data_IF_460759482022
#
_entry.id   IF_460759482022
#
_cell.length_a   1.000
_cell.length_b   1.000
_cell.length_c   1.000
_cell.angle_alpha   90.00
_cell.angle_beta   90.00
_cell.angle_gamma   90.00
#
_symmetry.space_group_name_H-M   'P 1'
#
loop_
_entity.id
_entity.type
_entity.pdbx_description
1 polymer ?
#
# COMPACT_ATOMS: atom_id res chain seq x y z
N UNK A 1 23.23 23.57 -22.73
CA UNK A 1 21.51 23.14 -22.06
C UNK A 1 22.17 22.29 -20.91
N UNK A 2 22.37 21.21 -21.36
CA UNK A 2 23.18 20.05 -20.26
C UNK A 2 24.55 20.09 -20.19
N UNK A 3 25.61 20.59 -20.59
CA UNK A 3 26.58 20.86 -20.80
C UNK A 3 26.69 21.94 -19.63
N UNK A 4 26.19 23.18 -19.93
CA UNK A 4 26.22 24.09 -18.97
C UNK A 4 25.28 23.89 -17.19
N UNK A 5 24.54 23.09 -17.14
CA UNK A 5 23.88 22.82 -15.94
C UNK A 5 24.85 21.88 -15.39
N UNK A 6 25.42 21.09 -15.71
CA UNK A 6 26.30 19.77 -15.43
C UNK A 6 27.70 20.39 -14.41
N UNK A 7 27.92 21.54 -15.07
CA UNK A 7 29.39 22.50 -14.86
C UNK A 7 29.19 23.76 -13.98
N UNK A 8 27.76 23.82 -13.44
CA UNK A 8 27.55 24.66 -12.53
C UNK A 8 28.01 24.69 -11.22
N UNK A 9 28.07 25.68 -10.60
CA UNK A 9 28.65 25.11 -8.88
C UNK A 9 27.84 24.86 -8.11
N UNK A 10 26.24 24.94 -8.53
CA UNK A 10 25.16 24.21 -8.07
C UNK A 10 24.80 22.84 -8.01
N UNK A 11 25.36 22.67 -9.02
CA UNK A 11 25.20 20.86 -9.44
C UNK A 11 25.14 20.26 -8.76
N UNK A 12 26.32 20.06 -8.06
CA UNK A 12 26.56 19.34 -6.82
C UNK A 12 25.25 19.34 -5.89
N UNK A 13 25.14 20.43 -5.14
CA UNK A 13 24.11 20.47 -3.91
C UNK A 13 22.55 20.12 -4.48
N UNK A 14 22.30 20.65 -6.10
CA UNK A 14 20.97 20.08 -6.04
C UNK A 14 21.13 18.63 -6.55
N UNK A 15 21.99 18.17 -7.34
CA UNK A 15 21.85 16.70 -7.38
C UNK A 15 21.71 16.13 -5.97
N UNK A 16 22.47 16.36 -5.13
CA UNK A 16 22.16 15.63 -3.62
C UNK A 16 21.20 16.14 -2.92
N UNK A 17 20.03 17.09 -3.34
CA UNK A 17 18.98 17.31 -2.64
C UNK A 17 18.03 16.82 -3.63
N UNK A 18 17.78 16.71 -4.60
CA UNK A 18 17.37 15.56 -5.71
C UNK A 18 17.35 14.00 -5.00
N UNK A 19 18.46 13.70 -5.12
CA UNK A 19 18.75 12.33 -4.10
C UNK A 19 17.48 12.35 -3.02
N UNK A 20 18.02 13.44 -2.33
CA UNK A 20 17.62 13.50 -1.24
C UNK A 20 15.54 12.88 -1.45
N UNK A 21 15.62 13.89 -1.71
CA UNK A 21 13.77 13.65 -2.12
C UNK A 21 13.55 12.71 -3.23
N UNK A 22 14.08 11.64 -3.69
CA UNK A 22 13.61 10.88 -4.42
C UNK A 22 13.74 9.32 -3.67
N UNK A 23 14.94 9.57 -2.65
CA UNK A 23 15.30 8.44 -1.58
C UNK A 23 13.95 8.01 -1.21
N UNK A 24 13.22 9.25 -0.50
CA UNK A 24 11.69 8.33 0.04
C UNK A 24 10.90 7.66 -0.93
N UNK A 25 10.51 7.83 -2.06
CA UNK A 25 10.08 6.74 -3.34
C UNK A 25 10.90 5.66 -3.12
N UNK A 26 11.75 5.78 -3.69
CA UNK A 26 13.02 4.28 -3.49
C UNK A 26 12.82 3.12 -1.92
N UNK A 27 12.28 4.00 -1.10
CA UNK A 27 12.36 3.24 -0.08
C UNK A 27 11.10 2.76 -0.10
N UNK A 28 9.77 3.56 -0.72
CA UNK A 28 8.33 2.76 -0.96
C UNK A 28 8.34 1.89 -2.16
N UNK A 29 9.36 2.13 -3.15
CA UNK A 29 8.95 0.62 -3.92
C UNK A 29 9.55 -0.25 -3.59
N UNK A 30 10.98 -0.47 -2.96
CA UNK A 30 11.24 -1.86 -2.59
C UNK A 30 10.31 -2.32 -1.35
N UNK A 31 9.14 -1.41 -1.13
CA UNK A 31 8.13 -2.43 0.14
C UNK A 31 7.37 -3.10 -1.15
N UNK A 32 6.87 -2.44 -2.13
CA UNK A 32 6.03 -3.12 -3.24
C UNK A 32 6.44 -3.92 -4.32
N UNK A 33 7.69 -4.18 -4.32
CA UNK A 33 8.84 -4.65 -5.58
C UNK A 33 8.56 -5.94 -4.10
N UNK A 34 8.72 -6.48 -2.87
CA UNK A 34 8.85 -7.80 -2.15
C UNK A 34 7.45 -8.33 -2.39
N UNK A 35 7.59 -9.45 -3.20
CA UNK A 35 5.81 -10.07 -2.69
C UNK A 35 5.83 -10.59 -1.36
N UNK A 36 4.71 -10.07 -1.29
CA UNK A 36 4.05 -10.13 -0.14
C UNK A 36 3.88 -9.17 1.14
N UNK A 37 3.48 -7.98 0.57
CA UNK A 37 3.01 -6.49 1.33
C UNK A 37 1.81 -6.67 0.82
N UNK A 38 0.82 -6.29 1.74
CA UNK A 38 -0.80 -6.73 1.87
C UNK A 38 -0.89 -4.92 1.27
N UNK A 39 -2.11 -4.83 0.30
CA UNK A 39 -2.31 -3.43 -0.61
C UNK A 39 -2.76 -2.27 0.77
N UNK A 40 -3.15 -2.71 1.84
CA UNK A 40 -3.68 -1.98 2.97
C UNK A 40 -2.41 -1.23 3.36
N UNK A 41 -0.90 -1.80 3.19
CA UNK A 41 0.53 -0.61 3.41
C UNK A 41 0.17 0.67 2.08
N UNK A 42 -0.73 0.61 1.07
CA UNK A 42 -0.51 1.47 0.05
C UNK A 42 -0.89 2.76 1.13
N UNK A 43 -2.03 3.01 1.18
CA UNK A 43 -3.11 3.90 2.55
C UNK A 43 -2.13 4.52 3.58
N UNK A 44 -1.33 3.41 3.74
CA UNK A 44 -0.54 3.63 5.30
C UNK A 44 0.61 4.56 4.61
N UNK A 45 1.26 4.42 3.42
CA UNK A 45 2.36 5.06 3.32
C UNK A 45 1.68 6.26 2.74
N UNK A 46 0.72 6.72 1.87
CA UNK A 46 0.25 8.01 1.79
C UNK A 46 -0.32 8.10 2.64
N UNK A 47 -0.71 8.29 3.54
CA UNK A 47 -1.00 9.14 5.08
C UNK A 47 0.47 9.27 5.77
N UNK A 48 1.46 8.78 5.50
CA UNK A 48 2.95 8.85 6.13
C UNK A 48 4.12 9.77 5.30
N UNK A 49 3.51 9.57 4.18
CA UNK A 49 4.25 10.80 2.77
C UNK A 49 4.52 11.71 3.25
N UNK A 50 3.36 12.83 3.62
CA UNK A 50 3.82 14.53 4.00
C UNK A 50 4.63 14.35 5.13
N UNK A 51 4.83 13.83 6.46
CA UNK A 51 5.57 13.74 7.38
C UNK A 51 6.54 13.11 7.24
N UNK A 52 6.83 12.40 6.44
CA UNK A 52 8.48 12.18 5.54
C UNK A 52 9.13 12.80 5.35
N UNK A 53 8.36 13.53 4.39
CA UNK A 53 8.96 15.12 3.54
C UNK A 53 8.99 16.31 4.05
N UNK A 54 8.24 16.59 5.20
CA UNK A 54 8.66 17.72 6.19
C UNK A 54 9.92 17.59 7.02
N UNK A 55 10.45 16.53 6.67
CA UNK A 55 11.88 16.40 7.66
C UNK A 55 12.88 16.97 6.28
N UNK A 56 12.65 16.42 5.36
CA UNK A 56 13.60 17.19 4.34
C UNK A 56 13.91 18.69 3.87
N UNK A 57 14.98 19.10 4.41
CA UNK A 57 14.87 21.02 4.36
C UNK A 57 14.65 21.54 2.64
N UNK A 58 13.51 21.60 2.46
CA UNK A 58 13.36 22.17 1.24
C UNK A 58 12.31 23.07 1.55
N UNK A 59 12.61 24.28 0.73
CA UNK A 59 11.92 25.68 0.76
C UNK A 59 9.81 25.50 0.85
N UNK A 60 9.58 25.90 1.60
CA UNK A 60 8.16 26.10 0.86
C UNK A 60 7.63 26.19 0.04
N UNK A 61 7.93 26.94 -0.84
CA UNK A 61 7.24 27.09 -1.97
C UNK A 61 7.64 25.52 -2.95
N UNK A 62 8.67 24.66 -2.53
CA UNK A 62 9.04 23.61 -3.13
C UNK A 62 7.65 22.42 -2.41
N UNK A 63 8.38 22.43 -0.55
CA UNK A 63 6.82 21.49 0.01
C UNK A 63 5.77 21.72 -0.84
N UNK A 64 4.98 22.95 -1.18
CA UNK A 64 3.33 22.94 -1.75
C UNK A 64 3.56 22.31 -3.15
N UNK A 65 4.41 21.81 -4.21
CA UNK A 65 4.00 21.49 -5.44
C UNK A 65 4.34 19.89 -5.09
N UNK A 66 5.43 19.64 -4.14
CA UNK A 66 5.32 18.16 -3.59
C UNK A 66 3.97 17.91 -2.98
N UNK A 67 3.05 18.63 -2.16
CA UNK A 67 1.86 18.06 -1.56
C UNK A 67 0.85 18.10 -2.66
N UNK A 68 0.68 19.05 -3.64
CA UNK A 68 -0.20 18.90 -4.44
C UNK A 68 -0.01 17.63 -5.41
N UNK A 69 1.82 17.48 -5.87
CA UNK A 69 1.75 16.22 -6.58
C UNK A 69 1.51 14.75 -5.65
N UNK A 70 1.58 14.82 -4.61
CA UNK A 70 0.78 13.71 -3.60
C UNK A 70 -0.55 13.68 -3.68
N UNK A 71 -1.18 14.43 -3.86
CA UNK A 71 -2.88 14.61 -3.47
C UNK A 71 -3.20 14.28 -4.70
N UNK A 72 -2.64 14.81 -5.89
CA UNK A 72 -2.75 14.02 -7.11
C UNK A 72 -3.32 12.75 -7.64
N UNK A 73 -1.92 12.59 -7.07
CA UNK A 73 -1.26 10.70 -6.67
C UNK A 73 -2.28 9.74 -5.99
N UNK A 74 -2.41 10.52 -5.06
CA UNK A 74 -3.36 9.54 -3.89
C UNK A 74 -4.69 9.81 -5.16
N UNK A 75 -5.21 10.51 -5.70
CA UNK A 75 -6.18 10.52 -5.85
C UNK A 75 -6.70 9.86 -7.16
N UNK A 76 -5.80 9.80 -8.18
CA UNK A 76 -5.22 8.66 -9.23
C UNK A 76 -4.96 7.25 -9.00
N UNK A 77 -4.40 6.75 -7.77
CA UNK A 77 -4.55 5.61 -7.34
C UNK A 77 -5.26 4.73 -6.55
N UNK A 78 -5.73 5.77 -5.80
CA UNK A 78 -6.62 5.16 -5.01
C UNK A 78 -8.00 4.42 -5.48
N UNK A 79 -8.29 3.95 -4.59
CA UNK A 79 -9.37 3.04 -4.77
C UNK A 79 -10.20 2.16 -3.94
N UNK A 80 -11.67 2.40 -3.68
CA UNK A 80 -11.79 1.22 -2.53
C UNK A 80 -11.45 0.50 -1.99
N UNK A 81 -10.76 -0.65 -2.74
CA UNK A 81 -9.66 -1.50 -2.14
C UNK A 81 -8.79 -1.14 -1.19
N UNK A 82 -8.20 -0.01 -1.54
CA UNK A 82 -7.34 0.62 -0.47
C UNK A 82 -7.67 0.79 1.18
N UNK A 83 -8.81 1.66 1.08
CA UNK A 83 -9.72 1.93 2.03
C UNK A 83 -10.20 0.42 2.93
N UNK A 84 -11.20 -0.12 2.52
CA UNK A 84 -10.97 -1.16 2.55
C UNK A 84 -10.17 -2.39 3.17
N UNK A 85 -9.24 -2.22 2.69
CA UNK A 85 -8.14 -3.05 3.24
C UNK A 85 -7.07 -2.67 4.56
N UNK A 86 -7.18 -1.37 4.44
CA UNK A 86 -6.62 -0.87 5.43
C UNK A 86 -7.88 -0.19 6.60
N UNK A 87 -8.81 -0.53 6.78
CA UNK A 87 -9.70 -0.54 7.75
C UNK A 87 -10.12 -2.44 8.48
N UNK A 88 -9.61 -3.08 7.15
CA UNK A 88 -9.22 -4.71 7.64
C UNK A 88 -8.27 -4.73 8.25
N UNK A 89 -7.09 -4.77 8.31
CA UNK A 89 -5.73 -4.73 8.33
C UNK A 89 -5.60 -4.43 10.17
N UNK A 90 -6.01 -5.75 10.96
CA UNK A 90 -5.98 -5.03 12.39
C UNK A 90 -4.66 -4.19 13.13
N UNK A 91 -3.37 -4.49 12.11
CA UNK A 91 -2.78 -3.19 12.44
C UNK A 91 -2.70 -1.60 12.41
N UNK A 92 -3.99 -1.58 11.45
CA UNK A 92 -3.76 -0.09 11.48
C UNK A 92 -5.81 0.16 11.88
N UNK A 93 -6.67 -1.06 11.98
CA UNK A 93 -7.46 -0.74 12.08
C UNK A 93 -8.32 0.94 11.64
N UNK A 94 -8.58 1.36 10.71
CA UNK A 94 -8.82 2.18 9.56
C UNK A 94 -8.37 3.60 10.62
N UNK A 95 -6.81 3.31 11.85
CA UNK A 95 -6.35 4.32 12.43
C UNK A 95 -6.12 5.58 11.13
N UNK A 96 -6.31 6.98 11.88
CA UNK A 96 -6.03 8.32 10.74
C UNK A 96 -6.61 7.95 9.62
N UNK A 97 -7.49 7.35 9.45
CA UNK A 97 -8.58 7.76 7.96
C UNK A 97 -9.46 8.68 8.91
N UNK A 98 -9.73 9.48 7.66
CA UNK A 98 -10.48 10.60 7.94
C UNK A 98 -12.43 10.06 7.56
N UNK A 99 -13.55 10.19 8.47
CA UNK A 99 -14.24 10.03 8.37
C UNK A 99 -15.12 9.83 7.07
N UNK A 100 -15.12 10.98 5.71
CA UNK A 100 -15.35 10.55 4.75
C UNK A 100 -14.76 9.49 3.81
N UNK A 101 -13.78 9.06 4.06
CA UNK A 101 -12.68 7.33 3.07
C UNK A 101 -13.63 6.38 4.30
N UNK A 102 -13.80 6.86 5.52
CA UNK A 102 -13.76 5.35 6.41
C UNK A 102 -15.53 5.06 6.11
N UNK A 103 -16.22 5.88 5.96
CA UNK A 103 -17.53 5.88 5.79
C UNK A 103 -17.58 5.02 4.66
N UNK A 104 -16.92 5.42 3.64
CA UNK A 104 -17.01 5.14 1.76
C UNK A 104 -16.09 3.32 1.91
N UNK A 105 -15.76 3.32 2.92
CA UNK A 105 -14.72 1.94 3.01
C UNK A 105 -15.91 0.84 3.26
N UNK A 106 -16.66 1.46 4.52
CA UNK A 106 -17.86 0.37 5.05
C UNK A 106 -18.78 0.78 4.07
N UNK A 107 -19.38 1.57 3.19
CA UNK A 107 -19.95 1.15 2.79
C UNK A 107 -19.84 0.60 1.30
N UNK A 108 -18.99 0.49 1.12
CA UNK A 108 -18.41 -0.66 0.07
C UNK A 108 -18.09 -2.12 0.60
N UNK A 109 -17.84 -2.47 1.40
CA UNK A 109 -17.32 -3.11 2.11
C UNK A 109 -19.02 -4.20 2.05
N UNK A 110 -20.19 -3.57 2.49
CA UNK A 110 -21.42 -4.18 2.78
C UNK A 110 -21.71 -4.16 1.06
N UNK A 111 -21.83 -3.34 0.61
CA UNK A 111 -22.26 -3.05 -1.15
C UNK A 111 -21.76 -4.77 -1.22
N UNK A 112 -20.41 -4.66 -1.61
CA UNK A 112 -19.99 -5.50 -1.87
C UNK A 112 -20.01 -7.26 -1.67
N UNK A 113 -20.68 -7.22 -0.49
CA UNK A 113 -21.15 -8.72 0.37
C UNK A 113 -22.35 -8.93 -0.01
N UNK A 114 -23.40 -7.88 -0.81
CA UNK A 114 -24.56 -8.16 -1.48
C UNK A 114 -25.87 -7.55 -0.02
N UNK A 115 -27.19 -7.21 -0.88
CA UNK A 115 -28.01 -6.41 -0.23
C UNK A 115 -28.83 -7.30 1.14
N UNK A 116 -28.51 -8.72 0.98
CA UNK A 116 -29.41 -9.64 1.74
C UNK A 116 -28.05 -9.40 3.13
N UNK A 117 -26.95 -9.24 3.09
CA UNK A 117 -26.09 -9.52 3.91
C UNK A 117 -25.63 -8.08 4.39
N UNK A 118 -25.94 -6.83 4.26
CA UNK A 118 -25.63 -5.46 4.23
C UNK A 118 -25.13 -5.27 5.77
N UNK A 119 -26.69 -5.18 6.49
CA UNK A 119 -26.64 -5.13 8.10
C UNK A 119 -26.01 -6.35 8.55
N UNK A 120 -25.58 -7.62 7.97
CA UNK A 120 -24.94 -8.18 8.70
C UNK A 120 -23.84 -7.96 8.80
N UNK A 121 -23.22 -7.77 7.80
CA UNK A 121 -21.64 -7.19 7.10
C UNK A 121 -21.41 -5.94 7.80
N UNK A 122 -22.26 -4.79 8.05
CA UNK A 122 -21.70 -3.39 8.73
C UNK A 122 -22.08 -4.20 10.38
N UNK A 123 -22.60 -4.80 10.84
CA UNK A 123 -22.66 -4.88 12.05
C UNK A 123 -21.26 -6.27 12.53
N UNK A 124 -20.24 -6.60 11.43
CA UNK A 124 -19.19 -7.58 11.67
C UNK A 124 -18.52 -6.48 11.61
N UNK A 125 -18.42 -5.10 11.23
CA UNK A 125 -17.50 -4.66 10.32
C UNK A 125 -17.20 -3.11 12.11
N UNK A 126 -18.54 -3.32 12.73
CA UNK A 126 -18.52 -2.37 13.83
C UNK A 126 -17.88 -3.64 14.75
N UNK A 127 -17.97 -4.51 14.80
CA UNK A 127 -17.41 -5.81 15.93
C UNK A 127 -16.31 -5.59 15.94
N UNK A 128 -15.97 -6.01 14.44
CA UNK A 128 -14.36 -5.60 14.53
C UNK A 128 -14.04 -4.83 15.07
N UNK A 129 -14.27 -3.36 15.04
CA UNK A 129 -13.54 -2.26 15.10
C UNK A 129 -13.27 -1.89 16.54
N UNK A 130 -14.48 -2.39 17.00
CA UNK A 130 -14.87 -2.67 18.50
C UNK A 130 -13.91 -3.33 19.32
N UNK A 131 -13.38 -4.29 18.41
CA UNK A 131 -12.71 -5.40 18.97
C UNK A 131 -11.13 -4.58 18.90
N UNK A 132 -10.48 -4.01 17.73
CA UNK A 132 -9.40 -3.93 17.70
C UNK A 132 -8.97 -2.60 18.72
N UNK A 133 -9.93 -2.01 19.41
CA UNK A 133 -9.62 -1.28 20.90
C UNK A 133 -8.67 -1.70 21.51
N UNK A 134 -8.91 -3.02 21.65
CA UNK A 134 -8.33 -4.19 22.80
C UNK A 134 -7.77 -5.15 22.46
N UNK A 135 -6.10 -4.85 21.67
CA UNK A 135 -5.64 -6.05 21.11
C UNK A 135 -5.94 -7.59 21.48
N UNK A 136 -6.09 -8.48 20.80
CA UNK A 136 -5.77 -9.23 21.04
C UNK A 136 -4.70 -9.76 20.78
N UNK A 137 -4.69 -11.35 21.05
CA UNK A 137 -3.01 -11.95 21.34
C UNK A 137 -2.95 -12.41 19.57
N UNK A 138 -3.54 -12.65 18.87
CA UNK A 138 -3.67 -12.64 17.12
C UNK A 138 -3.46 -11.23 16.86
N UNK A 139 -4.20 -10.02 17.15
CA UNK A 139 -3.81 -8.89 16.19
C UNK A 139 -2.31 -8.14 16.66
N UNK A 140 -1.81 -8.75 17.96
CA UNK A 140 -0.18 -8.53 18.56
C UNK A 140 0.47 -9.32 17.81
N UNK A 141 0.15 -10.88 17.05
CA UNK A 141 1.30 -11.45 16.38
C UNK A 141 1.30 -11.03 15.00
N UNK A 142 0.10 -10.26 14.06
CA UNK A 142 0.48 -9.39 13.21
C UNK A 142 0.98 -8.28 13.30
N UNK A 143 0.86 -7.25 13.95
CA UNK A 143 1.86 -6.29 14.56
C UNK A 143 3.27 -6.55 14.93
N UNK A 144 3.54 -7.81 15.21
CA UNK A 144 4.48 -8.06 15.46
C UNK A 144 5.50 -8.86 14.43
N UNK A 145 4.85 -8.76 12.99
CA UNK A 145 5.18 -9.22 11.86
C UNK A 145 4.92 -10.82 12.12
N UNK A 146 4.83 -11.37 12.83
CA UNK A 146 4.96 -12.65 13.47
C UNK A 146 4.17 -14.07 12.37
N UNK A 147 3.03 -13.35 12.17
CA UNK A 147 2.15 -14.36 11.21
C UNK A 147 1.76 -12.61 10.10
N UNK A 148 1.34 -12.94 8.49
CA UNK A 148 0.41 -12.11 7.93
C UNK A 148 -1.10 -11.99 8.21
N UNK A 149 -1.07 -10.66 7.69
CA UNK A 149 -2.84 -10.50 8.12
C UNK A 149 -3.58 -11.41 7.10
N UNK A 150 -3.45 -12.10 5.71
CA UNK A 150 -4.21 -13.12 5.30
C UNK A 150 -4.19 -14.47 6.13
N UNK A 151 -2.97 -14.85 7.13
CA UNK A 151 -3.05 -15.83 7.74
C UNK A 151 -4.39 -15.34 9.30
N UNK A 152 -3.76 -14.32 9.64
CA UNK A 152 -5.09 -13.49 10.55
C UNK A 152 -6.40 -14.17 10.59
N UNK A 153 -6.89 -13.07 9.13
CA UNK A 153 -8.47 -13.54 8.34
C UNK A 153 -8.43 -14.68 8.35
N UNK A 154 -7.30 -16.12 8.22
CA UNK A 154 -7.57 -17.44 7.85
C UNK A 154 -8.25 -18.18 9.34
N UNK A 155 -7.77 -17.54 10.71
CA UNK A 155 -7.74 -18.17 11.62
C UNK A 155 -8.54 -17.30 12.66
N UNK A 156 -9.00 -16.04 11.97
CA UNK A 156 -10.28 -15.38 13.21
C UNK A 156 -11.71 -16.49 12.88
N UNK A 157 -12.02 -16.25 14.25
CA UNK A 157 -13.77 -16.69 14.32
C UNK A 157 -14.70 -15.60 14.67
N UNK A 158 -15.47 -15.69 14.85
CA UNK A 158 -16.31 -14.91 15.32
C UNK A 158 -17.16 -13.83 14.14
N UNK A 159 -16.76 -14.31 12.76
CA UNK A 159 -17.06 -13.42 11.43
C UNK A 159 -17.25 -14.00 10.80
N UNK A 160 -18.39 -13.95 10.06
CA UNK A 160 -19.16 -15.16 9.11
C UNK A 160 -18.52 -14.05 7.84
N UNK A 161 -18.67 -13.03 7.34
CA UNK A 161 -18.27 -12.52 6.08
C UNK A 161 -16.87 -11.91 6.07
N UNK A 162 -16.33 -11.20 7.00
CA UNK A 162 -15.27 -10.00 6.99
C UNK A 162 -14.13 -11.20 6.10
N UNK A 163 -14.01 -12.54 6.97
CA UNK A 163 -13.23 -13.56 6.30
C UNK A 163 -12.94 -13.89 5.31
N UNK A 164 -14.35 -13.57 4.59
CA UNK A 164 -14.44 -14.04 3.00
C UNK A 164 -13.81 -13.27 2.39
N UNK A 165 -14.19 -11.59 2.63
CA UNK A 165 -13.67 -10.35 2.18
C UNK A 165 -12.19 -10.26 1.93
N UNK A 166 -11.49 -10.76 3.43
CA UNK A 166 -10.31 -10.05 3.61
C UNK A 166 -9.30 -10.88 3.02
N UNK A 167 -9.64 -12.39 3.34
CA UNK A 167 -8.55 -13.27 2.66
C UNK A 167 -8.88 -13.56 0.57
N UNK A 168 -10.01 -13.00 -0.12
CA UNK A 168 -9.91 -12.42 -0.83
C UNK A 168 -9.18 -11.46 -1.53
N UNK A 169 -9.63 -10.32 -1.09
CA UNK A 169 -8.63 -8.98 -1.06
C UNK A 169 -6.98 -9.31 -0.79
N UNK A 170 -6.57 -9.65 0.51
CA UNK A 170 -5.60 -10.06 1.20
C UNK A 170 -4.63 -11.18 0.42
N UNK A 171 -5.28 -12.09 -0.54
CA UNK A 171 -4.82 -12.87 -1.27
C UNK A 171 -4.38 -11.93 -2.51
N UNK A 172 -4.96 -11.26 -3.12
CA UNK A 172 -4.30 -10.67 -4.01
C UNK A 172 -2.72 -9.87 -4.06
N UNK A 173 -1.94 -9.83 -5.17
CA UNK A 173 -0.83 -8.73 -5.31
C UNK A 173 -1.43 -7.55 -5.25
N UNK A 174 -0.30 -6.85 -4.20
CA UNK A 174 -0.18 -5.34 -4.14
C UNK A 174 0.02 -4.74 -5.48
N UNK A 175 1.55 -5.39 -6.45
CA UNK A 175 1.91 -4.52 -7.34
C UNK A 175 2.12 -5.31 -8.55
N UNK A 176 1.81 -4.98 -9.80
CA UNK A 176 1.66 -6.18 -11.14
C UNK A 176 3.36 -5.94 -11.38
N UNK A 177 4.44 -5.62 -10.88
CA UNK A 177 5.42 -5.84 -10.75
C UNK A 177 6.00 -7.22 -9.80
N UNK A 178 4.86 -7.53 -9.25
CA UNK A 178 5.26 -8.94 -8.10
C UNK A 178 6.05 -9.94 -9.11
N UNK A 179 6.16 -10.32 -9.79
CA UNK A 179 6.72 -11.22 -10.74
C UNK A 179 8.14 -10.28 -11.59
N UNK A 180 8.60 -9.31 -11.52
CA UNK A 180 8.93 -8.86 -12.22
C UNK A 180 10.59 -9.15 -11.93
N UNK A 181 10.72 -9.74 -10.88
CA UNK A 181 12.30 -10.10 -9.96
C UNK A 181 12.33 -11.31 -10.93
N UNK A 182 11.37 -12.44 -10.59
CA UNK A 182 11.65 -13.71 -11.64
C UNK A 182 12.03 -13.23 -12.94
N UNK A 183 11.06 -12.30 -13.42
CA UNK A 183 11.29 -12.35 -15.09
C UNK A 183 12.41 -11.71 -15.45
N UNK A 184 12.91 -10.85 -14.60
CA UNK A 184 14.53 -10.36 -15.15
C UNK A 184 15.50 -11.39 -14.60
N UNK A 185 15.35 -12.02 -13.89
CA UNK A 185 16.25 -13.28 -13.57
C UNK A 185 16.25 -14.39 -14.59
N UNK A 186 15.18 -14.43 -15.12
CA UNK A 186 15.03 -15.27 -16.73
C UNK A 186 15.02 -14.43 -17.63
N UNK A 187 15.64 -13.02 -17.91
CA UNK A 187 15.75 -12.43 -18.83
C UNK A 187 16.61 -13.14 -20.25
N UNK A 188 17.71 -13.50 -19.60
CA UNK A 188 18.34 -15.19 -20.81
C UNK A 188 17.58 -15.74 -21.28
N UNK A 189 16.47 -16.25 -21.28
CA UNK A 189 15.60 -17.26 -21.63
C UNK A 189 14.95 -16.90 -22.30
N UNK A 190 14.08 -15.41 -22.31
CA UNK A 190 13.66 -15.01 -23.18
C UNK A 190 13.94 -13.74 -24.34
N UNK A 191 15.33 -13.15 -23.97
CA UNK A 191 15.83 -12.36 -24.98
C UNK A 191 17.29 -12.75 -25.29
N UNK A 192 17.52 -13.14 -24.86
CA UNK A 192 18.66 -13.64 -25.35
C UNK A 192 19.06 -14.78 -26.97
N UNK A 193 19.02 -14.46 -28.05
CA UNK A 193 18.79 -15.24 -29.15
C UNK A 193 19.15 -16.76 -28.73
N UNK A 194 20.38 -16.87 -28.38
CA UNK A 194 21.19 -18.23 -28.21
C UNK A 194 20.52 -19.20 -27.23
N UNK A 195 19.88 -18.72 -26.09
CA UNK A 195 19.03 -19.25 -24.93
C UNK A 195 17.59 -19.22 -25.00
N UNK A 196 16.85 -18.55 -26.33
CA UNK A 196 15.65 -18.22 -26.13
C UNK A 196 14.74 -19.39 -26.44
N UNK A 197 13.76 -19.90 -25.26
CA UNK A 197 13.16 -20.82 -25.31
C UNK A 197 11.73 -20.39 -26.27
N UNK A 198 11.05 -21.21 -26.56
CA UNK A 198 10.20 -21.42 -27.47
C UNK A 198 8.35 -20.60 -26.45
N UNK A 199 7.76 -20.14 -26.75
CA UNK A 199 6.66 -19.17 -26.15
C UNK A 199 5.43 -20.67 -25.82
N UNK A 200 6.18 -21.66 -26.44
CA UNK A 200 5.22 -23.06 -25.59
C UNK A 200 5.56 -24.44 -25.33
N UNK A 201 6.16 -23.79 -24.41
CA UNK A 201 6.99 -24.78 -23.43
C UNK A 201 6.80 -24.89 -21.99
#
# INVERSE_FOLDING_TARGET
MAFDVVRSKDFVPHLEKSIALLSVLSRYQKVFERNGRPVSVVYKMFLQLPYINSDIPVPISEFGIFSTVLKERFAFVYGDAHGVLYLLDPRYASQDMDQEMRDGAMDFTTKWSGPDTDDATMIELLTFQAATQHPTRQAKLVQDKRIGVYQFWCGVHGYALLPKIATTAFGSPCSSAAAERKISAHKFVYSQLRNRLKETT
#
